data_IF_137597077753
#
_entry.id   IF_137597077753
#
_cell.length_a   1.000
_cell.length_b   1.000
_cell.length_c   1.000
_cell.angle_alpha   90.00
_cell.angle_beta   90.00
_cell.angle_gamma   90.00
#
_symmetry.space_group_name_H-M   'P 1'
#
loop_
_entity.id
_entity.type
_entity.pdbx_description
1 polymer ?
#
# COMPACT_ATOMS: atom_id res chain seq x y z
N UNK A 1 4.28 -36.98 4.84
CA UNK A 1 3.70 -36.33 4.12
C UNK A 1 3.05 -37.44 3.55
N UNK A 2 0.90 -37.32 3.51
CA UNK A 2 0.81 -38.60 3.39
C UNK A 2 0.68 -38.31 1.58
N UNK A 3 1.08 -39.76 1.14
CA UNK A 3 0.69 -39.73 -0.56
C UNK A 3 -0.82 -40.08 -0.71
N UNK A 4 -1.37 -40.01 -1.84
CA UNK A 4 -2.14 -40.33 -2.65
C UNK A 4 -2.08 -40.89 -3.80
N UNK A 5 -2.89 -41.61 -4.42
CA UNK A 5 -2.99 -41.82 -5.78
C UNK A 5 -4.09 -41.25 -6.36
N UNK A 6 -3.51 -40.16 -7.39
CA UNK A 6 -4.79 -39.47 -7.84
C UNK A 6 -4.82 -39.37 -9.45
N UNK A 7 -6.04 -39.03 -10.11
CA UNK A 7 -5.65 -38.73 -11.07
C UNK A 7 -5.17 -37.46 -11.89
N UNK A 8 -4.51 -37.37 -12.92
CA UNK A 8 -3.89 -36.24 -13.21
C UNK A 8 -4.00 -35.93 -14.61
N UNK A 9 -3.32 -35.29 -14.99
CA UNK A 9 -2.98 -34.86 -16.30
C UNK A 9 -1.59 -34.64 -16.89
N UNK A 10 -1.22 -35.64 -17.85
CA UNK A 10 0.40 -35.12 -18.15
C UNK A 10 -0.09 -33.85 -19.58
N UNK A 11 1.11 -33.17 -18.61
CA UNK A 11 1.24 -31.82 -19.89
C UNK A 11 2.66 -31.56 -19.95
N UNK A 12 3.27 -30.94 -21.09
CA UNK A 12 4.36 -30.70 -21.54
C UNK A 12 4.71 -29.07 -20.68
N UNK A 13 6.04 -28.76 -20.33
CA UNK A 13 6.31 -27.86 -19.23
C UNK A 13 5.82 -26.40 -19.83
N UNK A 14 6.00 -26.51 -21.38
CA UNK A 14 5.56 -24.92 -21.84
C UNK A 14 4.09 -24.99 -21.60
N UNK A 15 2.98 -25.94 -22.05
CA UNK A 15 1.99 -25.38 -21.22
C UNK A 15 1.37 -25.20 -20.29
N UNK A 16 2.22 -26.18 -19.12
CA UNK A 16 1.82 -26.37 -17.55
C UNK A 16 1.09 -25.44 -17.16
N UNK A 17 1.60 -24.04 -17.49
CA UNK A 17 0.63 -22.74 -16.41
C UNK A 17 -0.71 -22.78 -17.29
N UNK A 18 -0.65 -22.87 -18.75
CA UNK A 18 -1.92 -22.56 -19.27
C UNK A 18 -3.14 -23.50 -18.56
N UNK A 19 -2.43 -24.88 -19.15
CA UNK A 19 -3.73 -25.63 -18.32
C UNK A 19 -3.97 -25.53 -16.87
N UNK A 20 -2.94 -25.00 -15.65
CA UNK A 20 -3.46 -25.07 -14.57
C UNK A 20 -4.51 -24.17 -14.39
N UNK A 21 -4.44 -22.91 -15.42
CA UNK A 21 -5.36 -22.00 -14.98
C UNK A 21 -6.51 -22.67 -15.31
N UNK A 22 -6.83 -23.08 -16.62
CA UNK A 22 -7.96 -23.67 -17.06
C UNK A 22 -8.78 -24.59 -16.03
N UNK A 23 -8.00 -25.66 -15.45
CA UNK A 23 -8.30 -26.80 -14.33
C UNK A 23 -8.57 -25.94 -13.54
N UNK A 24 -8.00 -24.83 -13.13
CA UNK A 24 -8.65 -24.08 -11.47
C UNK A 24 -9.90 -23.28 -12.00
N UNK A 25 -9.80 -22.74 -13.14
CA UNK A 25 -11.07 -22.49 -13.49
C UNK A 25 -12.66 -23.13 -13.51
N UNK A 26 -12.22 -24.38 -13.94
CA UNK A 26 -13.11 -25.24 -13.95
C UNK A 26 -13.36 -25.99 -12.40
N UNK A 27 -12.55 -26.06 -11.65
CA UNK A 27 -12.82 -26.46 -10.28
C UNK A 27 -11.96 -27.85 -10.12
N UNK A 28 -11.08 -28.40 -11.03
CA UNK A 28 -10.76 -29.41 -11.38
C UNK A 28 -9.68 -30.10 -11.02
N UNK A 29 -8.91 -28.69 -10.74
CA UNK A 29 -7.27 -28.80 -10.20
C UNK A 29 -7.33 -29.20 -8.52
N UNK A 30 -6.62 -30.04 -8.38
CA UNK A 30 -6.68 -30.69 -6.66
C UNK A 30 -5.65 -29.68 -6.00
N UNK A 31 -5.86 -28.65 -5.35
CA UNK A 31 -5.10 -27.51 -5.00
C UNK A 31 -4.04 -28.27 -3.61
N UNK A 32 -4.25 -29.43 -2.90
CA UNK A 32 -3.93 -29.72 -1.79
C UNK A 32 -2.51 -30.91 -2.07
N UNK A 33 -2.58 -31.39 -3.41
CA UNK A 33 -1.93 -32.30 -3.95
C UNK A 33 -0.76 -31.46 -4.65
N UNK A 34 0.64 -31.40 -4.60
CA UNK A 34 1.72 -31.14 -4.55
C UNK A 34 2.17 -31.13 -6.10
N UNK A 35 2.35 -30.52 -7.38
CA UNK A 35 2.32 -30.79 -8.57
C UNK A 35 3.76 -31.40 -8.99
N UNK A 36 3.79 -32.13 -9.19
CA UNK A 36 5.21 -32.94 -9.66
C UNK A 36 5.90 -32.82 -11.02
N UNK A 37 6.87 -33.03 -11.13
CA UNK A 37 7.06 -33.10 -13.01
C UNK A 37 8.34 -33.75 -13.00
N UNK A 38 8.56 -34.29 -14.26
CA UNK A 38 10.15 -34.41 -14.97
C UNK A 38 10.81 -33.68 -15.79
N UNK A 39 11.58 -33.98 -16.42
CA UNK A 39 12.24 -33.00 -17.40
C UNK A 39 11.57 -32.31 -18.37
N UNK A 40 10.22 -33.00 -18.95
CA UNK A 40 9.66 -32.59 -20.47
C UNK A 40 8.30 -32.50 -19.87
N UNK A 41 7.80 -33.25 -18.60
CA UNK A 41 6.05 -32.81 -18.22
C UNK A 41 6.48 -32.42 -16.70
N UNK A 42 4.91 -31.75 -16.85
CA UNK A 42 4.16 -31.10 -15.51
C UNK A 42 3.07 -32.34 -15.21
N UNK A 43 3.15 -32.70 -14.11
CA UNK A 43 1.71 -33.67 -13.70
C UNK A 43 0.97 -32.81 -12.74
N UNK A 44 -0.15 -32.48 -13.12
CA UNK A 44 -1.08 -32.33 -12.66
C UNK A 44 -2.17 -32.92 -11.95
N UNK A 45 -2.67 -32.57 -10.86
CA UNK A 45 -3.34 -33.69 -9.91
C UNK A 45 -4.84 -32.96 -9.89
N UNK A 46 -5.88 -33.90 -10.43
CA UNK A 46 -7.29 -33.47 -10.48
C UNK A 46 -8.32 -33.70 -9.24
N UNK A 47 -9.05 -33.11 -9.12
CA UNK A 47 -10.15 -33.41 -7.93
C UNK A 47 -11.08 -35.39 -8.36
N UNK A 48 -11.44 -34.99 -9.75
CA UNK A 48 -11.91 -36.69 -10.38
C UNK A 48 -11.63 -36.34 -11.35
N UNK A 49 -11.50 -37.82 -12.51
CA UNK A 49 -11.29 -37.88 -14.02
C UNK A 49 -12.05 -36.48 -14.58
N UNK A 50 -11.51 -35.79 -15.64
CA UNK A 50 -12.40 -35.04 -16.69
C UNK A 50 -13.34 -35.69 -17.42
N UNK A 51 -13.76 -34.95 -17.80
CA UNK A 51 -14.92 -35.49 -18.90
C UNK A 51 -14.30 -35.51 -20.31
N UNK A 52 -15.36 -35.90 -21.44
CA UNK A 52 -14.33 -36.01 -22.73
C UNK A 52 -14.62 -34.02 -22.92
N UNK A 53 -15.64 -33.66 -22.83
CA UNK A 53 -15.74 -32.30 -23.04
C UNK A 53 -15.01 -30.97 -22.17
N UNK A 54 -14.47 -31.54 -21.29
CA UNK A 54 -13.45 -30.87 -19.86
C UNK A 54 -12.17 -30.60 -20.60
N UNK A 55 -11.92 -32.16 -20.77
CA UNK A 55 -10.34 -32.23 -21.40
C UNK A 55 -10.62 -32.13 -23.17
N UNK A 56 -11.19 -31.66 -23.99
CA UNK A 56 -11.35 -30.92 -25.52
C UNK A 56 -11.38 -28.92 -24.97
N UNK A 57 -11.99 -28.59 -23.52
CA UNK A 57 -11.55 -27.41 -23.31
C UNK A 57 -10.47 -26.74 -22.90
N UNK A 58 -9.69 -28.17 -21.79
CA UNK A 58 -8.33 -27.93 -21.29
C UNK A 58 -7.60 -28.35 -22.57
N UNK A 59 -7.74 -28.56 -23.41
CA UNK A 59 -6.85 -29.09 -24.23
C UNK A 59 -5.57 -30.08 -24.05
N UNK A 60 -5.87 -31.05 -23.61
CA UNK A 60 -5.00 -32.73 -22.98
C UNK A 60 -6.28 -33.57 -23.31
N UNK A 61 -5.08 -34.57 -23.58
CA UNK A 61 -5.61 -35.90 -24.58
C UNK A 61 -5.06 -37.20 -23.51
N UNK A 62 -3.81 -36.90 -22.39
CA UNK A 62 -2.84 -37.45 -21.64
C UNK A 62 -3.25 -37.63 -20.18
N UNK A 63 -4.01 -38.88 -20.25
CA UNK A 63 -4.73 -38.81 -18.68
C UNK A 63 -3.68 -39.82 -18.08
N UNK A 64 -3.94 -40.53 -16.49
CA UNK A 64 -2.80 -40.99 -15.59
C UNK A 64 -3.82 -41.12 -14.33
N UNK A 65 -3.09 -41.88 -13.54
CA UNK A 65 -3.34 -42.03 -12.27
C UNK A 65 -1.38 -42.05 -11.79
N UNK A 66 -1.47 -41.33 -10.82
CA UNK A 66 0.10 -41.12 -10.09
C UNK A 66 -0.19 -40.83 -8.75
N UNK A 67 0.99 -41.32 -7.67
CA UNK A 67 1.06 -40.42 -6.24
C UNK A 67 1.21 -39.34 -6.17
N UNK A 68 0.73 -38.87 -5.50
CA UNK A 68 0.83 -37.17 -5.25
C UNK A 68 1.27 -36.86 -3.53
N UNK A 69 1.82 -36.06 -3.55
CA UNK A 69 1.83 -35.72 -1.58
C UNK A 69 1.15 -34.65 -1.93
N UNK A 70 0.46 -34.78 -0.67
CA UNK A 70 -0.82 -34.21 -0.12
C UNK A 70 -0.34 -33.62 1.21
N UNK A 71 -0.48 -32.09 0.72
CA UNK A 71 -0.35 -31.25 1.69
C UNK A 71 -1.39 -31.22 2.83
N UNK A 72 -1.33 -31.31 3.92
CA UNK A 72 -2.23 -30.89 5.14
C UNK A 72 -2.73 -29.68 5.07
N UNK A 73 -3.98 -29.30 4.98
CA UNK A 73 -4.63 -28.04 4.86
C UNK A 73 -3.95 -26.89 5.83
N UNK A 74 -3.32 -25.72 4.98
CA UNK A 74 -2.54 -25.48 6.71
C UNK A 74 -3.82 -24.91 7.51
N UNK A 75 -3.71 -24.96 9.04
CA UNK A 75 -4.79 -24.50 9.84
C UNK A 75 -4.69 -22.81 9.81
N UNK A 76 -5.84 -22.44 9.39
CA UNK A 76 -5.99 -20.83 9.70
C UNK A 76 -5.54 -20.27 11.25
N UNK A 77 -5.12 -18.93 11.37
CA UNK A 77 -5.47 -18.40 12.59
C UNK A 77 -7.24 -18.92 13.56
N UNK A 78 -8.04 -18.74 12.64
CA UNK A 78 -9.65 -18.86 13.18
C UNK A 78 -9.84 -20.22 13.30
N UNK A 79 -8.75 -21.22 13.06
CA UNK A 79 -9.37 -22.79 13.25
C UNK A 79 -8.57 -23.43 14.43
N UNK A 80 -7.49 -22.33 15.13
CA UNK A 80 -6.59 -22.57 16.48
C UNK A 80 -7.25 -21.99 17.50
N UNK A 81 -7.91 -20.27 17.08
CA UNK A 81 -8.02 -19.62 18.04
C UNK A 81 -9.38 -19.58 18.26
N UNK A 82 -10.67 -19.53 17.27
CA UNK A 82 -11.77 -19.97 17.07
C UNK A 82 -12.08 -18.54 16.58
N UNK A 83 -11.27 -17.77 16.26
CA UNK A 83 -11.79 -15.67 15.58
C UNK A 83 -10.49 -14.92 14.78
N UNK A 84 -10.87 -14.55 14.22
CA UNK A 84 -9.41 -14.29 12.95
C UNK A 84 -9.51 -12.46 13.74
N UNK A 85 -7.83 -12.45 14.42
CA UNK A 85 -7.59 -10.86 14.48
C UNK A 85 -7.47 -10.20 13.97
N UNK A 86 -8.01 -8.92 14.13
CA UNK A 86 -7.11 -7.67 13.09
C UNK A 86 -5.66 -7.66 13.70
N UNK A 87 -4.71 -7.24 12.24
CA UNK A 87 -3.18 -6.89 12.49
C UNK A 87 -2.65 -6.40 11.21
N UNK A 88 -1.88 -5.87 11.63
CA UNK A 88 -1.22 -4.81 9.77
C UNK A 88 0.51 -5.84 10.30
N UNK A 89 1.08 -6.32 9.08
CA UNK A 89 1.78 -6.62 8.97
C UNK A 89 3.39 -5.45 8.55
N UNK A 90 4.20 -4.93 8.74
CA UNK A 90 5.19 -3.94 9.12
C UNK A 90 6.33 -4.90 9.01
N UNK A 91 6.93 -5.19 7.74
CA UNK A 91 8.20 -5.78 7.59
C UNK A 91 7.99 -7.17 8.24
N UNK A 92 8.77 -7.70 9.36
CA UNK A 92 8.28 -8.60 9.96
C UNK A 92 7.86 -8.80 11.45
N UNK A 93 7.49 -7.83 11.90
CA UNK A 93 6.61 -7.33 12.85
C UNK A 93 4.79 -7.49 12.73
N UNK A 94 4.28 -7.98 13.29
CA UNK A 94 2.75 -8.45 13.20
C UNK A 94 2.08 -7.11 14.31
N UNK A 95 1.76 -6.23 13.78
CA UNK A 95 0.82 -5.47 15.12
C UNK A 95 -0.76 -5.81 15.25
N UNK A 96 -0.69 -5.98 16.22
CA UNK A 96 -2.26 -6.54 16.65
C UNK A 96 -3.16 -4.76 16.77
N UNK A 97 -4.02 -4.85 15.69
CA UNK A 97 -4.62 -3.28 15.30
C UNK A 97 -5.98 -2.94 16.99
N UNK A 98 -6.35 -3.80 17.37
CA UNK A 98 -7.45 -3.91 18.44
C UNK A 98 -8.50 -3.91 18.10
N UNK A 99 -9.10 -3.49 16.83
CA UNK A 99 -10.19 -3.37 16.26
C UNK A 99 -11.46 -4.88 16.81
N UNK A 100 -11.91 -4.69 17.26
CA UNK A 100 -12.57 -6.04 17.88
C UNK A 100 -12.90 -6.28 19.29
N UNK A 101 -13.78 -7.19 19.71
CA UNK A 101 -13.92 -7.88 21.38
C UNK A 101 -13.39 -8.68 20.89
N UNK A 102 -12.62 -8.95 20.23
CA UNK A 102 -12.23 -10.76 20.02
C UNK A 102 -10.43 -10.76 20.79
N UNK A 103 -9.94 -10.06 21.10
CA UNK A 103 -8.79 -9.64 21.59
C UNK A 103 -8.47 -9.28 23.11
N UNK A 104 -8.39 -9.98 23.91
CA UNK A 104 -8.87 -9.42 25.42
C UNK A 104 -7.14 -9.79 25.92
N UNK A 105 -7.04 -9.28 27.18
CA UNK A 105 -5.82 -9.67 28.13
C UNK A 105 -5.41 -10.84 28.41
N UNK A 106 -6.37 -11.71 28.39
CA UNK A 106 -6.44 -13.17 28.45
C UNK A 106 -5.74 -14.04 27.60
N UNK A 107 -6.45 -13.40 26.36
CA UNK A 107 -5.87 -14.35 24.93
C UNK A 107 -4.79 -13.78 24.23
N UNK A 108 -5.17 -12.50 24.00
CA UNK A 108 -3.52 -11.46 23.48
C UNK A 108 -2.06 -12.55 23.43
N UNK A 109 -1.71 -13.27 24.53
CA UNK A 109 -0.68 -14.11 24.12
C UNK A 109 -0.67 -15.36 23.18
N UNK A 110 -1.92 -15.76 23.56
CA UNK A 110 -2.31 -17.08 22.96
C UNK A 110 -2.43 -16.38 21.27
N UNK A 111 -3.08 -15.53 21.03
CA UNK A 111 -2.92 -15.13 19.43
C UNK A 111 -1.93 -14.72 19.14
N UNK A 112 -0.62 -13.63 19.60
CA UNK A 112 0.37 -13.97 19.50
C UNK A 112 1.08 -14.82 18.89
N UNK A 113 1.53 -15.79 20.17
CA UNK A 113 2.22 -17.15 19.72
C UNK A 113 1.95 -17.83 18.57
N UNK A 114 -0.19 -17.98 18.27
CA UNK A 114 -0.29 -18.49 17.03
C UNK A 114 0.12 -17.67 16.02
N UNK A 115 0.02 -16.42 15.93
CA UNK A 115 0.62 -15.63 14.51
C UNK A 115 1.94 -16.11 14.29
N UNK A 116 2.44 -16.08 15.58
CA UNK A 116 4.12 -16.59 15.26
C UNK A 116 4.33 -17.95 14.38
N UNK A 117 3.44 -19.09 14.99
CA UNK A 117 3.49 -20.59 14.76
C UNK A 117 3.34 -20.57 13.30
N UNK A 118 2.21 -19.59 12.54
CA UNK A 118 1.64 -19.41 10.91
C UNK A 118 2.41 -19.39 10.25
N UNK A 119 3.00 -17.96 10.57
CA UNK A 119 4.06 -17.40 9.85
C UNK A 119 5.26 -17.34 10.35
N UNK A 120 6.13 -18.07 9.01
CA UNK A 120 7.83 -17.90 9.71
C UNK A 120 8.09 -16.56 9.06
N UNK A 121 7.91 -15.97 8.61
CA UNK A 121 8.26 -14.24 8.01
C UNK A 121 8.03 -13.51 9.46
N UNK A 122 7.27 -13.51 10.11
CA UNK A 122 6.91 -13.01 11.06
C UNK A 122 7.94 -13.35 12.43
N UNK A 123 8.73 -12.08 13.37
CA UNK A 123 9.52 -12.36 14.20
C UNK A 123 9.38 -11.88 15.40
N UNK A 124 8.05 -10.63 15.23
CA UNK A 124 7.59 -9.68 16.48
C UNK A 124 6.32 -9.87 16.58
N UNK A 125 5.59 -9.97 17.12
CA UNK A 125 3.99 -10.02 17.45
C UNK A 125 3.83 -8.53 18.57
N UNK A 126 3.52 -7.53 18.32
CA UNK A 126 3.12 -6.03 19.28
C UNK A 126 1.63 -5.88 19.02
N UNK A 127 1.07 -5.18 20.24
CA UNK A 127 -0.14 -5.07 20.54
C UNK A 127 0.04 -3.41 20.72
N UNK A 128 -0.87 -2.54 20.12
CA UNK A 128 -1.09 -1.10 20.31
C UNK A 128 -1.44 -0.54 21.77
N UNK A 129 -0.64 0.11 22.32
CA UNK A 129 -0.92 0.54 23.83
C UNK A 129 -1.35 2.20 23.90
N UNK A 130 -1.47 2.40 22.74
CA UNK A 130 -1.43 4.29 23.00
C UNK A 130 -2.11 4.81 21.40
N UNK A 131 -3.39 5.25 21.25
CA UNK A 131 -3.37 5.66 20.32
C UNK A 131 -2.58 7.16 19.07
N UNK A 132 -2.31 7.37 17.90
CA UNK A 132 -1.62 8.31 17.36
C UNK A 132 -1.60 9.17 18.43
N UNK A 133 -0.31 9.92 18.66
CA UNK A 133 -0.32 10.88 19.71
C UNK A 133 1.27 11.65 19.06
N UNK A 134 0.83 13.11 19.29
CA UNK A 134 1.13 14.21 19.62
C UNK A 134 1.79 14.82 17.61
N UNK A 135 2.90 15.71 17.41
CA UNK A 135 2.89 16.20 16.04
C UNK A 135 3.56 15.11 15.47
N UNK A 136 4.41 14.22 15.96
CA UNK A 136 5.07 13.12 15.38
C UNK A 136 4.00 12.04 14.63
N UNK A 137 2.73 11.58 15.35
CA UNK A 137 2.12 10.63 15.20
C UNK A 137 2.54 8.94 15.33
N UNK A 138 3.19 9.19 16.69
CA UNK A 138 4.01 8.56 17.34
C UNK A 138 2.98 7.25 18.09
N UNK A 139 3.08 6.22 17.88
CA UNK A 139 2.22 5.15 18.96
C UNK A 139 3.03 4.40 19.76
N UNK A 140 2.59 3.88 21.14
CA UNK A 140 3.69 2.68 21.87
C UNK A 140 2.68 1.86 21.47
N UNK A 141 3.94 0.30 21.11
CA UNK A 141 3.62 -0.96 21.28
C UNK A 141 4.19 -1.83 22.30
N UNK A 142 3.25 -3.00 22.65
CA UNK A 142 3.59 -3.76 23.68
C UNK A 142 3.92 -5.05 23.14
N UNK A 143 5.21 -5.52 23.17
CA UNK A 143 5.74 -6.69 22.36
C UNK A 143 5.07 -7.77 23.50
N UNK A 144 4.15 -8.50 22.83
CA UNK A 144 3.61 -9.81 23.10
C UNK A 144 4.06 -10.82 23.06
N UNK A 145 5.42 -11.51 21.89
CA UNK A 145 6.01 -12.56 21.73
C UNK A 145 6.84 -12.09 20.50
N UNK A 146 7.79 -13.23 20.22
CA UNK A 146 8.82 -13.15 19.50
C UNK A 146 10.22 -12.08 20.20
N UNK A 147 10.90 -11.27 19.43
CA UNK A 147 12.35 -10.65 19.44
C UNK A 147 11.92 -9.24 20.29
N UNK A 148 12.67 -8.76 20.80
CA UNK A 148 12.39 -7.79 21.96
C UNK A 148 12.91 -6.19 21.10
N UNK A 149 12.35 -5.71 20.23
CA UNK A 149 12.62 -4.91 19.03
C UNK A 149 11.29 -4.52 18.47
N UNK A 150 11.69 -3.14 18.42
CA UNK A 150 10.49 -2.44 17.69
C UNK A 150 10.70 -2.19 15.71
N UNK A 151 12.05 -1.87 15.60
CA UNK A 151 13.09 -1.74 14.63
C UNK A 151 12.66 -2.77 13.34
N UNK A 152 12.15 -2.51 11.71
CA UNK A 152 12.49 -3.58 11.30
C UNK A 152 12.38 -2.85 9.66
N UNK A 153 12.66 -4.13 8.73
CA UNK A 153 12.76 -3.83 6.97
C UNK A 153 11.16 -4.00 6.57
N UNK A 154 10.57 -2.96 5.93
CA UNK A 154 9.80 -3.75 5.72
C UNK A 154 9.81 -3.49 3.95
N UNK A 155 9.35 -4.16 3.08
CA UNK A 155 9.60 -4.45 1.53
C UNK A 155 8.09 -4.23 0.85
N UNK A 156 8.34 -2.99 -0.32
CA UNK A 156 6.79 -3.27 -0.82
C UNK A 156 7.27 -2.58 -2.39
N UNK A 157 6.90 -3.02 -3.27
CA UNK A 157 6.79 -2.02 -4.57
C UNK A 157 8.50 -2.28 -5.32
N UNK A 158 9.36 -3.16 -4.65
CA UNK A 158 10.86 -3.42 -5.10
C UNK A 158 11.79 -2.19 -4.23
N UNK A 159 11.35 -1.89 -3.33
CA UNK A 159 11.55 -0.75 -2.27
C UNK A 159 12.13 -1.63 -0.81
N UNK A 160 12.65 -1.09 0.02
CA UNK A 160 13.04 -1.46 1.33
C UNK A 160 12.49 -0.44 2.13
N UNK A 161 12.26 -0.27 3.38
CA UNK A 161 12.12 0.77 4.42
C UNK A 161 12.27 -0.15 5.57
N UNK A 162 13.23 0.58 6.21
CA UNK A 162 13.88 0.51 7.72
C UNK A 162 13.09 1.31 8.68
N UNK A 163 12.40 1.02 9.43
CA UNK A 163 11.61 2.24 10.14
C UNK A 163 11.63 1.33 12.47
N UNK A 164 11.35 2.49 12.43
CA UNK A 164 10.88 2.04 13.62
C UNK A 164 9.07 2.37 14.23
N UNK A 165 8.28 1.79 14.05
CA UNK A 165 6.54 1.67 14.30
C UNK A 165 6.74 2.72 15.70
N UNK A 166 7.17 2.58 16.25
CA UNK A 166 7.20 3.64 17.88
C UNK A 166 7.47 4.57 17.44
N UNK A 167 8.19 5.28 16.97
CA UNK A 167 9.57 6.52 16.66
C UNK A 167 8.64 7.35 15.16
N UNK A 168 7.92 6.45 14.18
CA UNK A 168 7.88 7.11 12.75
C UNK A 168 6.30 6.59 12.33
N UNK A 169 5.50 7.40 11.91
CA UNK A 169 4.48 7.00 11.10
C UNK A 169 4.76 5.98 9.65
N UNK A 170 3.86 4.95 10.02
CA UNK A 170 4.30 4.13 8.31
C UNK A 170 3.06 3.33 8.54
N UNK A 171 2.58 3.37 7.12
CA UNK A 171 0.95 2.86 6.68
C UNK A 171 1.46 1.79 5.40
N UNK A 172 1.22 0.48 5.68
CA UNK A 172 1.51 -0.28 4.82
C UNK A 172 0.13 -0.55 3.55
N UNK A 173 -0.43 -0.60 3.72
CA UNK A 173 -1.73 -0.54 3.24
C UNK A 173 -1.97 0.71 1.69
N UNK A 174 -1.25 1.67 2.20
CA UNK A 174 -1.05 2.74 1.40
C UNK A 174 0.16 2.49 -0.30
N UNK A 175 0.89 0.79 0.24
CA UNK A 175 1.92 0.51 -0.74
C UNK A 175 1.16 0.54 -2.36
N UNK A 176 -0.16 0.53 -2.74
CA UNK A 176 -0.32 0.14 -4.10
C UNK A 176 -0.46 2.36 -4.32
N UNK A 177 -1.01 3.07 -3.27
CA UNK A 177 -1.35 4.46 -3.65
C UNK A 177 0.31 5.02 -4.23
N UNK A 178 1.32 4.73 -2.92
CA UNK A 178 2.46 5.05 -3.64
C UNK A 178 3.17 4.70 -4.82
N UNK A 179 2.89 3.38 -5.36
CA UNK A 179 3.31 2.97 -6.66
C UNK A 179 2.54 4.02 -7.33
N UNK A 180 1.31 4.11 -7.49
CA UNK A 180 0.19 4.84 -8.27
C UNK A 180 1.07 6.14 -8.61
N UNK A 181 0.96 6.63 -7.67
CA UNK A 181 1.96 7.84 -7.98
C UNK A 181 3.15 8.40 -8.18
N UNK A 182 4.25 7.70 -8.06
CA UNK A 182 5.41 7.07 -8.49
C UNK A 182 4.91 6.63 -10.06
N UNK A 183 4.22 6.02 -10.42
CA UNK A 183 3.91 5.59 -11.78
C UNK A 183 3.90 6.65 -12.62
N UNK A 184 3.36 8.27 -12.25
CA UNK A 184 2.78 9.23 -12.95
C UNK A 184 4.17 9.87 -13.33
N UNK A 185 5.13 9.81 -12.57
CA UNK A 185 6.21 10.33 -12.77
C UNK A 185 6.59 9.96 -13.75
N UNK A 186 7.41 10.76 -15.25
CA UNK A 186 7.63 10.36 -16.01
C UNK A 186 9.05 10.33 -15.92
N UNK A 187 9.99 8.91 -16.52
CA UNK A 187 11.31 8.73 -16.50
C UNK A 187 12.14 9.65 -17.06
N UNK A 188 11.54 10.04 -18.23
CA UNK A 188 12.47 11.23 -18.89
C UNK A 188 12.72 12.37 -18.66
N UNK A 189 11.40 12.97 -17.70
CA UNK A 189 10.81 14.36 -17.36
C UNK A 189 12.08 14.85 -15.91
N UNK A 190 13.04 15.96 -15.88
CA UNK A 190 13.30 16.68 -14.70
C UNK A 190 12.27 17.32 -13.97
N UNK A 191 11.26 16.13 -13.27
CA UNK A 191 10.30 17.05 -12.38
C UNK A 191 11.20 17.50 -10.55
N UNK A 192 10.74 19.13 -10.14
CA UNK A 192 11.20 18.91 -9.05
C UNK A 192 10.14 18.83 -8.53
N UNK A 193 10.21 17.71 -7.65
CA UNK A 193 8.98 17.23 -6.81
C UNK A 193 9.13 18.07 -5.02
N UNK A 194 8.16 17.91 -4.53
CA UNK A 194 8.51 18.15 -3.06
C UNK A 194 7.35 17.09 -2.04
N UNK A 195 7.71 16.17 -1.35
CA UNK A 195 6.92 15.56 -0.46
C UNK A 195 7.30 16.42 0.97
N UNK A 196 5.59 16.88 1.33
CA UNK A 196 5.72 17.43 2.34
C UNK A 196 5.69 17.08 3.47
N UNK A 197 5.47 15.62 3.60
CA UNK A 197 5.44 14.79 4.44
C UNK A 197 5.77 13.62 4.84
N UNK A 198 7.18 13.38 4.03
CA UNK A 198 7.48 12.66 4.04
C UNK A 198 8.07 11.14 4.39
N UNK A 199 7.93 11.37 6.41
CA UNK A 199 7.73 9.80 6.81
C UNK A 199 9.34 9.46 6.61
N UNK A 200 9.65 8.20 6.63
CA UNK A 200 10.62 7.29 6.02
C UNK A 200 10.85 7.37 4.53
N UNK A 201 10.62 8.47 3.60
CA UNK A 201 10.90 8.88 2.16
C UNK A 201 9.88 7.52 1.34
N UNK A 202 8.26 6.94 2.28
CA UNK A 202 7.73 6.03 1.44
C UNK A 202 7.63 6.40 -0.28
N UNK A 203 6.74 7.95 -0.09
CA UNK A 203 6.53 8.25 -1.56
C UNK A 203 7.98 8.52 -2.54
N UNK A 204 8.76 9.13 -1.62
CA UNK A 204 9.85 9.92 -1.74
C UNK A 204 10.73 9.07 -2.91
N UNK A 205 11.60 7.80 -2.22
CA UNK A 205 12.02 6.15 -2.65
C UNK A 205 11.68 5.59 -3.58
N UNK A 206 10.56 5.62 -4.05
CA UNK A 206 9.39 4.65 -5.05
C UNK A 206 9.54 5.77 -6.20
N UNK A 207 9.32 7.13 -5.86
CA UNK A 207 9.44 7.88 -7.00
C UNK A 207 10.91 8.85 -7.70
N UNK A 208 11.90 8.58 -6.70
CA UNK A 208 13.34 8.61 -6.96
C UNK A 208 13.41 7.52 -7.60
N UNK A 209 13.47 6.46 -7.21
CA UNK A 209 13.99 4.90 -8.17
C UNK A 209 13.54 5.06 -9.33
N UNK A 210 12.24 5.39 -9.85
CA UNK A 210 11.66 5.61 -11.09
C UNK A 210 11.77 6.31 -12.01
N UNK A 211 12.62 7.66 -11.21
CA UNK A 211 12.34 8.92 -11.97
C UNK A 211 13.91 9.51 -11.37
N UNK A 212 15.35 8.54 -11.91
CA UNK A 212 16.35 9.28 -11.45
C UNK A 212 16.76 10.46 -12.10
N UNK A 213 16.29 11.30 -12.90
CA UNK A 213 16.47 12.62 -13.46
C UNK A 213 15.34 13.51 -13.04
N UNK A 214 14.65 13.23 -11.99
CA UNK A 214 14.15 14.37 -11.06
C UNK A 214 14.81 13.88 -9.91
N UNK A 215 14.08 15.30 -9.20
CA UNK A 215 15.21 15.46 -7.98
C UNK A 215 13.74 15.60 -6.86
N UNK A 216 13.69 15.03 -5.38
CA UNK A 216 12.99 14.93 -4.44
C UNK A 216 13.45 15.72 -3.45
N UNK A 217 12.64 16.85 -3.13
CA UNK A 217 12.17 17.20 -1.74
C UNK A 217 12.01 17.06 -0.67
N UNK A 218 12.30 16.14 0.07
CA UNK A 218 11.62 15.25 1.04
C UNK A 218 11.63 15.88 2.49
N UNK A 219 10.60 16.47 3.09
CA UNK A 219 10.41 17.47 3.82
C UNK A 219 9.48 16.46 5.37
N UNK A 220 10.22 16.38 6.64
CA UNK A 220 9.42 15.71 7.24
C UNK A 220 9.76 16.65 9.33
N UNK A 221 9.00 16.68 9.81
CA UNK A 221 9.05 17.31 10.95
C UNK A 221 9.96 16.55 12.67
N UNK A 222 9.55 15.50 11.58
CA UNK A 222 10.05 14.45 12.95
C UNK A 222 11.76 13.81 12.52
N UNK A 223 13.03 14.24 13.57
CA UNK A 223 13.97 13.85 12.97
C UNK A 223 13.79 12.55 13.11
N UNK A 224 13.48 11.25 13.90
CA UNK A 224 13.78 10.40 13.23
C UNK A 224 13.32 9.23 11.97
N UNK A 225 12.37 10.30 12.26
CA UNK A 225 11.88 10.03 9.62
C UNK A 225 12.52 10.61 9.52
N UNK A 226 13.56 11.14 9.23
CA UNK A 226 14.97 11.92 8.59
C UNK A 226 16.20 10.83 8.63
N UNK A 227 16.36 10.61 9.58
CA UNK A 227 17.36 9.44 10.22
C UNK A 227 17.05 8.34 9.50
N UNK A 228 15.56 7.98 9.14
CA UNK A 228 15.05 6.69 8.75
C UNK A 228 15.13 6.52 6.93
N UNK A 229 15.08 8.35 6.86
CA UNK A 229 15.03 8.63 5.24
C UNK A 229 16.40 8.04 4.90
N UNK A 230 17.35 8.85 5.24
CA UNK A 230 18.83 8.74 5.02
C UNK A 230 19.13 7.42 4.73
N UNK A 231 19.18 6.66 5.73
CA UNK A 231 19.38 5.04 6.07
C UNK A 231 18.80 4.55 5.06
N UNK A 232 17.19 4.86 4.22
CA UNK A 232 16.72 3.94 3.32
C UNK A 232 17.01 4.83 1.87
N UNK A 233 17.17 6.01 1.43
CA UNK A 233 17.95 5.80 0.48
C UNK A 233 19.29 5.46 0.37
N UNK A 234 20.25 4.76 1.61
CA UNK A 234 21.52 4.05 0.74
C UNK A 234 21.02 2.56 0.88
N UNK A 235 19.97 2.56 1.33
CA UNK A 235 19.04 0.91 1.57
C UNK A 235 18.55 0.62 -0.19
N UNK A 236 17.88 1.62 -0.91
CA UNK A 236 17.47 1.52 -2.07
C UNK A 236 18.66 2.70 -3.22
N UNK A 237 19.61 2.57 -2.97
CA UNK A 237 20.37 3.14 -3.93
C UNK A 237 20.07 4.47 -4.80
N UNK A 238 19.33 4.90 -4.35
CA UNK A 238 19.13 6.46 -4.33
C UNK A 238 19.61 7.76 -4.16
N UNK A 239 19.98 8.42 -4.99
CA UNK A 239 20.63 10.11 -4.28
C UNK A 239 20.25 11.39 -4.89
N UNK A 240 18.88 11.01 -5.21
CA UNK A 240 17.91 11.91 -6.27
C UNK A 240 17.05 12.56 -4.99
N UNK A 241 17.46 12.24 -3.75
CA UNK A 241 16.38 13.40 -2.76
C UNK A 241 17.09 14.34 -1.79
N UNK A 242 16.82 14.87 -1.49
CA UNK A 242 17.18 16.03 -0.85
C UNK A 242 16.03 15.93 0.82
N UNK A 243 16.72 15.21 1.67
CA UNK A 243 16.36 15.45 2.50
C UNK A 243 15.91 16.56 4.05
N UNK A 244 14.62 17.21 4.52
CA UNK A 244 14.84 18.19 4.92
C UNK A 244 13.84 17.98 6.68
N UNK A 245 14.62 18.31 7.42
CA UNK A 245 14.10 18.31 8.67
C UNK A 245 13.24 19.38 8.81
N UNK A 246 12.23 19.75 9.53
CA UNK A 246 11.57 21.02 9.54
C UNK A 246 10.01 21.11 9.84
N UNK A 247 9.34 22.29 9.81
CA UNK A 247 7.38 21.86 9.92
C UNK A 247 8.15 22.61 8.65
N UNK A 248 7.33 22.42 7.76
CA UNK A 248 6.89 23.16 6.50
C UNK A 248 6.39 24.30 6.52
N UNK A 249 5.45 24.78 7.09
CA UNK A 249 5.12 26.42 7.70
C UNK A 249 6.14 26.61 7.96
N UNK A 250 7.01 26.28 8.28
CA UNK A 250 8.09 27.73 9.11
C UNK A 250 9.39 27.67 7.42
N UNK A 251 9.41 26.71 6.46
CA UNK A 251 10.37 26.87 5.84
C UNK A 251 10.23 26.81 4.00
N UNK A 252 8.48 27.04 4.09
CA UNK A 252 7.86 26.36 2.41
C UNK A 252 8.72 27.34 1.64
N UNK A 253 8.54 28.59 2.40
CA UNK A 253 9.48 30.09 1.36
C UNK A 253 10.49 29.85 0.72
N UNK A 254 11.45 28.72 1.21
CA UNK A 254 13.08 28.84 0.71
C UNK A 254 12.37 27.83 -0.43
N UNK A 255 11.46 27.46 -1.21
CA UNK A 255 11.11 26.38 -2.12
C UNK A 255 9.96 27.45 -3.05
N UNK A 256 9.54 28.13 -3.04
CA UNK A 256 8.68 29.24 -3.38
C UNK A 256 9.14 29.30 -5.03
N UNK A 257 7.47 28.91 -5.96
CA UNK A 257 7.91 28.85 -7.55
C UNK A 257 8.68 27.81 -7.82
N UNK A 258 9.17 26.47 -6.87
CA UNK A 258 10.04 25.63 -7.49
C UNK A 258 9.47 24.31 -8.21
N UNK A 259 8.17 24.40 -7.49
CA UNK A 259 7.92 22.15 -7.46
C UNK A 259 7.02 22.49 -8.73
N UNK A 260 7.29 21.01 -9.37
CA UNK A 260 6.39 20.85 -10.48
C UNK A 260 5.25 19.73 -9.97
N UNK A 261 5.51 18.77 -8.70
CA UNK A 261 4.62 18.32 -8.14
C UNK A 261 5.08 17.87 -6.76
N UNK A 262 3.79 18.50 -5.84
CA UNK A 262 3.71 18.54 -4.84
C UNK A 262 2.56 17.11 -4.23
N UNK A 263 3.39 16.38 -3.26
CA UNK A 263 2.32 15.27 -2.17
C UNK A 263 2.57 15.71 -0.95
N UNK A 264 1.15 15.76 -0.88
CA UNK A 264 0.44 16.73 0.54
C UNK A 264 0.13 14.93 1.14
N UNK A 265 0.84 13.61 1.78
CA UNK A 265 -0.05 12.98 2.45
C UNK A 265 -0.40 12.93 3.92
N UNK A 266 -1.20 13.83 4.33
CA UNK A 266 -1.16 13.88 5.88
C UNK A 266 -2.62 14.24 6.13
N UNK A 267 -3.61 12.79 5.83
CA UNK A 267 -4.70 13.14 5.55
C UNK A 267 -5.53 14.20 6.67
N UNK A 268 -5.41 14.28 7.78
CA UNK A 268 -6.12 14.81 9.12
C UNK A 268 -6.20 16.22 8.54
N UNK A 269 -5.08 16.92 8.41
CA UNK A 269 -4.55 18.27 8.35
C UNK A 269 -4.03 18.53 7.15
N UNK A 270 -4.05 18.06 5.79
CA UNK A 270 -3.44 18.98 4.61
C UNK A 270 -4.26 20.00 4.09
N UNK A 271 -5.52 20.24 4.43
CA UNK A 271 -5.74 21.65 4.45
C UNK A 271 -5.28 22.49 4.93
N UNK A 272 -4.59 22.74 6.03
CA UNK A 272 -4.14 24.01 6.93
C UNK A 272 -2.87 23.79 5.98
N UNK A 273 -2.46 22.81 5.04
CA UNK A 273 -1.34 23.19 4.19
C UNK A 273 -1.17 23.62 3.14
N UNK A 274 -2.38 23.98 2.10
CA UNK A 274 -2.93 23.57 0.55
C UNK A 274 -2.13 25.18 0.24
N UNK A 275 -1.92 26.32 1.01
CA UNK A 275 -1.70 27.50 0.72
C UNK A 275 0.07 27.68 0.82
N UNK A 276 0.75 26.86 1.52
CA UNK A 276 2.13 26.31 1.07
C UNK A 276 2.54 25.86 -0.13
N UNK A 277 1.61 24.49 0.00
CA UNK A 277 1.91 23.93 -1.36
C UNK A 277 1.41 24.63 -2.44
N UNK A 278 0.57 25.78 -2.90
CA UNK A 278 0.35 26.33 -3.62
C UNK A 278 1.39 27.50 -4.14
N UNK A 279 2.10 28.02 -2.61
CA UNK A 279 3.18 29.25 -2.81
C UNK A 279 4.66 28.05 -3.66
N UNK A 280 4.79 27.48 -3.26
CA UNK A 280 5.77 25.85 -3.97
C UNK A 280 5.61 25.69 -4.81
N UNK A 281 4.51 25.50 -5.69
CA UNK A 281 3.82 25.54 -7.21
C UNK A 281 4.82 25.95 -8.30
N UNK A 282 5.56 25.72 -9.11
CA UNK A 282 6.49 26.18 -10.15
C UNK A 282 5.31 27.18 -11.02
N UNK A 283 5.67 28.40 -11.11
CA UNK A 283 4.81 29.53 -11.75
C UNK A 283 4.32 28.99 -13.25
N UNK A 284 4.74 28.29 -13.82
CA UNK A 284 3.73 27.77 -14.67
C UNK A 284 2.67 26.56 -14.82
N UNK A 285 2.72 26.26 -13.49
CA UNK A 285 1.75 25.19 -12.75
C UNK A 285 2.60 23.82 -12.53
N UNK A 286 1.61 22.91 -12.15
CA UNK A 286 2.25 21.52 -11.80
C UNK A 286 1.02 20.31 -11.40
N UNK A 287 1.05 19.40 -10.43
CA UNK A 287 0.84 18.44 -9.98
C UNK A 287 0.79 18.69 -8.44
N UNK A 288 -0.76 17.85 -8.33
CA UNK A 288 -0.61 18.38 -6.49
C UNK A 288 -1.71 16.99 -5.91
N UNK A 289 -0.92 15.80 -5.25
CA UNK A 289 -1.41 14.43 -5.02
C UNK A 289 -1.94 15.10 -3.09
N UNK A 290 -2.89 15.66 -3.22
CA UNK A 290 -3.62 15.81 -1.87
C UNK A 290 -4.80 14.98 -1.19
N UNK A 291 -4.32 14.64 -0.25
CA UNK A 291 -4.69 13.53 0.62
C UNK A 291 -5.36 14.08 2.16
N UNK A 292 -6.91 13.67 1.98
CA UNK A 292 -8.24 14.14 3.33
C UNK A 292 -8.64 13.03 3.80
N UNK A 293 -8.86 13.00 5.18
CA UNK A 293 -10.32 11.92 5.72
C UNK A 293 -11.61 12.79 5.23
N UNK A 294 -12.71 12.46 4.70
CA UNK A 294 -13.98 12.63 4.38
C UNK A 294 -14.89 11.69 4.75
N UNK A 295 -15.39 11.98 6.03
CA UNK A 295 -16.69 11.13 6.30
C UNK A 295 -18.50 11.71 6.12
N UNK A 296 -19.06 10.43 5.64
CA UNK A 296 -20.69 10.85 5.49
C UNK A 296 -21.47 9.96 5.92
N UNK A 297 -22.29 9.91 6.50
CA UNK A 297 -23.01 8.88 7.36
C UNK A 297 -24.40 9.19 6.79
N UNK A 298 -25.33 8.11 6.06
CA UNK A 298 -26.46 7.95 5.19
C UNK A 298 -27.54 7.40 5.78
N UNK A 299 -28.39 8.30 6.16
CA UNK A 299 -30.00 8.44 6.99
C UNK A 299 -30.20 6.11 5.89
N UNK A 300 -30.05 6.31 4.45
CA UNK A 300 -30.32 5.55 4.10
C UNK A 300 -29.24 4.93 2.82
N UNK A 301 -29.08 3.61 2.35
CA UNK A 301 -28.05 3.67 1.11
C UNK A 301 -26.72 2.48 1.35
N UNK A 302 -26.62 2.27 2.70
CA UNK A 302 -24.77 2.35 3.11
C UNK A 302 -23.91 2.53 2.57
N UNK A 303 -22.66 1.92 3.08
CA UNK A 303 -21.54 2.62 2.35
C UNK A 303 -21.35 2.78 1.19
N UNK A 304 -21.96 2.06 0.11
CA UNK A 304 -21.66 2.87 -1.53
C UNK A 304 -22.24 3.84 -1.31
N UNK A 305 -23.64 4.30 -1.02
CA UNK A 305 -23.36 6.08 -0.83
C UNK A 305 -22.71 6.67 -0.02
N UNK A 306 -22.47 6.37 1.44
CA UNK A 306 -21.44 6.89 1.82
C UNK A 306 -20.00 7.40 1.33
N UNK A 307 -19.59 6.23 0.31
CA UNK A 307 -18.68 6.41 -0.28
C UNK A 307 -18.70 7.68 -1.41
N UNK A 308 -19.85 7.51 -2.55
CA UNK A 308 -20.02 8.28 -3.38
C UNK A 308 -20.75 10.13 -2.70
N UNK A 309 -21.19 10.00 -1.61
CA UNK A 309 -21.30 11.44 -1.04
C UNK A 309 -19.73 11.50 -0.39
N UNK A 310 -18.87 11.38 0.36
CA UNK A 310 -17.83 11.58 0.54
C UNK A 310 -16.74 11.93 -0.48
N UNK A 311 -16.85 11.23 -2.09
CA UNK A 311 -15.93 11.90 -2.59
C UNK A 311 -16.52 12.83 -3.38
N UNK A 312 -18.13 13.33 -3.38
CA UNK A 312 -18.43 14.31 -3.86
C UNK A 312 -18.50 15.65 -2.98
N UNK A 313 -18.55 15.66 -1.84
CA UNK A 313 -18.38 16.53 -0.60
C UNK A 313 -16.21 16.85 -0.85
N UNK A 314 -15.69 16.11 -0.92
CA UNK A 314 -13.95 16.54 -1.37
C UNK A 314 -14.09 17.17 -2.20
N UNK A 315 -14.61 16.49 -3.47
CA UNK A 315 -14.31 17.75 -4.31
C UNK A 315 -15.00 18.98 -4.50
N UNK A 316 -15.94 18.99 -4.08
CA UNK A 316 -16.32 20.60 -3.92
C UNK A 316 -15.55 21.33 -2.81
N UNK A 317 -15.11 20.79 -1.83
CA UNK A 317 -14.36 21.33 -1.01
C UNK A 317 -12.92 21.62 -1.37
N UNK A 318 -12.16 20.66 -2.09
CA UNK A 318 -10.92 20.71 -2.98
C UNK A 318 -10.93 21.95 -3.77
N UNK A 319 -12.22 21.46 -4.38
CA UNK A 319 -12.06 22.77 -5.94
C UNK A 319 -12.03 24.30 -5.11
N UNK A 320 -12.81 24.47 -4.31
CA UNK A 320 -13.52 25.90 -3.79
C UNK A 320 -12.00 26.44 -2.94
N UNK A 321 -11.38 25.46 -2.09
CA UNK A 321 -10.19 25.35 -1.41
C UNK A 321 -8.65 26.15 -2.47
N UNK A 322 -8.56 25.01 -3.73
CA UNK A 322 -7.84 25.85 -4.55
C UNK A 322 -8.16 26.90 -5.79
N UNK A 323 -9.19 26.95 -5.83
CA UNK A 323 -9.82 28.59 -6.81
C UNK A 323 -9.54 29.53 -6.26
N UNK A 324 -9.52 29.60 -4.67
CA UNK A 324 -8.90 30.60 -4.07
C UNK A 324 -7.88 30.63 -4.04
N UNK A 325 -6.86 29.77 -3.91
CA UNK A 325 -5.25 30.15 -3.65
C UNK A 325 -5.17 30.40 -5.35
N UNK A 326 -5.17 29.56 -6.64
CA UNK A 326 -5.77 29.91 -8.24
C UNK A 326 -5.36 31.65 -7.91
N UNK A 327 -6.83 31.64 -8.09
CA UNK A 327 -6.77 33.92 -7.88
C UNK A 327 -5.88 34.08 -7.23
N UNK A 328 -5.14 34.26 -5.71
CA UNK A 328 -3.91 34.55 -4.77
C UNK A 328 -2.47 34.36 -5.41
N UNK A 329 -2.56 32.96 -6.46
CA UNK A 329 -1.08 32.79 -6.66
C UNK A 329 -1.04 32.89 -8.40
N UNK A 330 -2.19 33.68 -8.81
CA UNK A 330 -2.54 34.13 -10.48
C UNK A 330 -2.14 32.84 -11.85
N UNK A 331 -2.58 31.63 -11.02
CA UNK A 331 -3.12 30.64 -11.82
C UNK A 331 -4.44 30.65 -12.60
N UNK A 332 -4.45 30.03 -13.91
CA UNK A 332 -5.86 30.41 -14.57
C UNK A 332 -6.33 28.76 -14.71
N UNK A 333 -5.99 27.84 -14.68
CA UNK A 333 -6.66 26.18 -14.59
C UNK A 333 -6.59 25.42 -13.88
N UNK A 334 -7.59 25.16 -12.71
CA UNK A 334 -7.46 24.15 -11.88
C UNK A 334 -8.07 22.77 -12.73
N UNK A 335 -8.21 21.43 -12.26
CA UNK A 335 -8.26 20.22 -13.14
C UNK A 335 -8.58 19.43 -11.92
N UNK A 336 -9.58 18.73 -11.25
CA UNK A 336 -9.13 17.87 -10.78
C UNK A 336 -9.42 16.12 -11.60
N UNK A 337 -8.38 16.01 -11.82
CA UNK A 337 -8.03 14.47 -12.89
C UNK A 337 -8.68 13.42 -12.31
N UNK A 338 -8.36 13.05 -10.56
CA UNK A 338 -9.00 12.00 -10.43
C UNK A 338 -9.21 12.33 -8.80
N UNK A 339 -10.51 11.91 -8.20
CA UNK A 339 -11.03 12.35 -6.73
C UNK A 339 -11.35 10.38 -7.00
N UNK A 340 -10.60 10.16 -5.70
CA UNK A 340 -10.55 8.71 -5.23
C UNK A 340 -10.60 8.15 -3.50
N UNK A 341 -10.93 7.10 -3.85
CA UNK A 341 -11.23 6.22 -2.11
C UNK A 341 -9.66 5.72 -2.41
N UNK A 342 -8.86 5.84 -1.54
CA UNK A 342 -7.61 5.31 -1.54
C UNK A 342 -7.73 4.24 -0.42
N UNK A 343 -8.26 4.56 0.44
CA UNK A 343 -8.77 3.62 1.81
C UNK A 343 -10.10 3.81 2.78
N UNK A 344 -9.95 2.61 3.72
CA UNK A 344 -10.97 3.09 4.44
C UNK A 344 -10.55 3.41 5.42
N UNK A 345 -11.23 4.83 6.15
CA UNK A 345 -10.47 5.08 7.85
C UNK A 345 -11.40 5.03 9.00
N UNK A 346 -12.40 5.03 8.73
CA UNK A 346 -13.16 4.48 9.83
C UNK A 346 -14.50 3.84 9.48
N UNK A 347 -15.52 3.49 10.48
CA UNK A 347 -17.01 2.99 9.37
C UNK A 347 -17.57 4.41 8.85
N UNK A 348 -17.70 4.50 7.77
CA UNK A 348 -18.33 6.21 6.91
C UNK A 348 -17.69 6.71 6.48
N UNK A 349 -15.95 6.78 7.06
CA UNK A 349 -15.35 7.46 6.74
C UNK A 349 -14.00 7.13 5.92
N UNK A 350 -13.24 7.31 4.69
CA UNK A 350 -12.20 6.98 3.89
C UNK A 350 -11.21 8.47 3.89
N UNK A 351 -9.84 7.64 3.15
CA UNK A 351 -9.05 8.49 3.22
C UNK A 351 -9.48 8.33 1.45
N UNK A 352 -9.52 9.55 0.82
CA UNK A 352 -9.32 10.18 -0.28
C UNK A 352 -8.32 10.90 -0.62
N UNK A 353 -7.82 10.24 -1.50
CA UNK A 353 -6.73 11.03 -2.56
C UNK A 353 -7.48 12.11 -3.69
N UNK A 354 -6.85 12.94 -4.11
CA UNK A 354 -7.21 13.68 -4.93
C UNK A 354 -5.73 14.60 -6.09
N UNK A 355 -6.09 14.07 -6.84
CA UNK A 355 -4.88 14.57 -8.11
C UNK A 355 -5.36 15.54 -8.82
N UNK A 356 -4.84 16.91 -8.45
CA UNK A 356 -5.09 18.52 -9.52
C UNK A 356 -4.29 18.86 -9.92
N UNK A 357 -4.39 19.14 -11.05
CA UNK A 357 -3.61 19.49 -12.22
C UNK A 357 -3.46 21.05 -12.13
N UNK A 358 -3.13 21.89 -11.85
CA UNK A 358 -3.16 23.35 -11.83
C UNK A 358 -1.86 24.14 -12.86
N UNK A 359 -2.52 24.97 -13.90
CA UNK A 359 -1.70 26.20 -14.60
C UNK A 359 -1.88 27.09 -14.97
N UNK A 360 -0.54 28.08 -15.25
CA UNK A 360 -0.79 29.42 -16.06
C UNK A 360 -1.91 29.58 -17.39
N UNK A 361 -2.01 30.71 -18.08
CA UNK A 361 -2.26 30.73 -18.85
C UNK A 361 -1.62 30.41 -19.98
N UNK A 362 -0.27 29.86 -20.20
CA UNK A 362 0.69 29.95 -21.24
C UNK A 362 0.91 28.24 -21.30
N UNK A 363 -0.01 27.20 -20.96
CA UNK A 363 0.20 25.95 -21.52
C UNK A 363 -1.72 25.29 -21.33
N UNK A 364 -1.93 25.18 -22.10
CA UNK A 364 -2.97 23.92 -22.41
C UNK A 364 -2.41 22.79 -21.87
N UNK A 365 -3.23 22.32 -20.66
CA UNK A 365 -2.94 21.18 -20.18
C UNK A 365 -2.19 20.03 -21.33
N UNK A 366 -1.03 19.96 -21.74
CA UNK A 366 -0.62 18.31 -22.13
C UNK A 366 0.12 17.84 -21.32
N UNK A 367 -0.48 16.82 -19.98
CA UNK A 367 0.07 15.79 -18.67
C UNK A 367 -0.09 14.80 -19.70
#
# INVERSE_FOLDING_TARGET
MRTEDLHCVKVEKGRGEQVRRALKELKLLRTDAKITSNHDYIYLPLMRALKAVESEEVGVTEFLTADFAISEPRRSIEDIIGFSPAYEIIGDIAVLTGAGDSITETNEQRVAHTILNLHKNIKVVAKRISPVEGVYRNRKLKILAGENRTETIHKENGCRYKLDPEKVYFNPSLAGERNRVAMQVEHSKNELIIDMFAGVGSFSIQIAKRAPQSIVTAIDINPDAIRYLHENMELNGVRNIEPIEGDVSGIYMKFENTANRIIMNLPKSAYMFLREAMCMLHPEGGMIHFYTVEAFYPAKGGKKKSLEMAIEITKAKVTAKLKEFCDEFHYQSLELQEVRKVKPYAPYAYIIGVDAAIASAQKSVEF
#
